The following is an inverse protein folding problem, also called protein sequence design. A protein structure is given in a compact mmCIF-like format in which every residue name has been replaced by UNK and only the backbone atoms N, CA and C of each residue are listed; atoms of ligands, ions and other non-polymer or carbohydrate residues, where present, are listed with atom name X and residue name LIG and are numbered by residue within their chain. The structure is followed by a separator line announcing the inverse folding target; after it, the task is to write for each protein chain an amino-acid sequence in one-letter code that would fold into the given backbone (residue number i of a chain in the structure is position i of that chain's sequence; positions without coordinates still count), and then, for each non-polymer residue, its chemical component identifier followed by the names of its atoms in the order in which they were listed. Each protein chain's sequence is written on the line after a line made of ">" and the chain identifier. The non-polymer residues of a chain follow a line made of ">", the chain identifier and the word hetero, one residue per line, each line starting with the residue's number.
data_IF_479466140507
#
_entry.id   IF_479466140507
#
_cell.length_a   1.000
_cell.length_b   1.000
_cell.length_c   1.000
_cell.angle_alpha   90.00
_cell.angle_beta   90.00
_cell.angle_gamma   90.00
#
_symmetry.space_group_name_H-M   'P 1'
#
loop_
_entity.id
_entity.type
_entity.pdbx_description
1 polymer ?
#
# COMPACT_ATOMS: atom_id res chain seq x y z
N UNK A 1 3.49 21.43 -12.79
CA UNK A 1 2.94 20.45 -13.30
C UNK A 1 1.50 20.12 -11.80
N UNK A 2 0.52 20.72 -12.28
CA UNK A 2 -0.64 21.05 -11.29
C UNK A 2 -1.85 20.17 -11.31
N UNK A 3 -2.01 19.03 -11.68
CA UNK A 3 -2.56 18.27 -12.73
C UNK A 3 -3.64 17.61 -11.94
N UNK A 4 -3.60 17.25 -10.76
CA UNK A 4 -4.55 16.32 -9.96
C UNK A 4 -5.54 17.04 -9.30
N UNK A 5 -4.64 18.41 -8.43
CA UNK A 5 -5.23 18.95 -7.56
C UNK A 5 -4.98 20.55 -7.48
N UNK A 6 -4.48 21.11 -8.31
CA UNK A 6 -4.10 22.28 -7.91
C UNK A 6 -2.75 22.20 -6.84
N UNK A 7 -1.99 21.42 -6.48
CA UNK A 7 -1.02 21.17 -5.13
C UNK A 7 0.04 20.62 -5.39
N UNK A 8 0.74 20.97 -4.89
CA UNK A 8 1.87 20.75 -5.33
C UNK A 8 2.81 18.63 -4.50
N UNK A 9 2.47 18.26 -3.65
CA UNK A 9 1.54 17.04 -3.48
C UNK A 9 0.73 16.34 -2.86
N UNK A 10 0.59 15.55 -2.21
CA UNK A 10 -0.50 15.13 -1.20
C UNK A 10 -1.89 14.09 -1.92
N UNK A 11 -1.39 13.87 -2.83
CA UNK A 11 -2.09 12.78 -3.88
C UNK A 11 -1.22 11.51 -3.89
N UNK A 12 -0.60 11.38 -3.36
CA UNK A 12 0.48 10.06 -3.51
C UNK A 12 -0.46 8.28 -3.55
N UNK A 13 -1.65 8.53 -2.97
CA UNK A 13 -2.24 7.40 -2.40
C UNK A 13 -3.28 7.58 -3.54
N UNK A 14 -3.63 8.36 -4.52
CA UNK A 14 -4.40 8.54 -5.91
C UNK A 14 -3.25 7.81 -7.14
N UNK A 15 -2.41 8.68 -7.20
CA UNK A 15 -1.19 8.48 -7.90
C UNK A 15 -1.14 7.31 -8.12
N UNK A 16 -0.40 6.76 -7.24
CA UNK A 16 -0.01 5.01 -6.93
C UNK A 16 -0.96 4.39 -7.63
N UNK A 17 -2.33 4.36 -7.22
CA UNK A 17 -3.18 3.61 -8.28
C UNK A 17 -3.47 3.54 -9.52
N UNK A 18 -3.10 4.73 -9.97
CA UNK A 18 -2.98 4.79 -11.36
C UNK A 18 -1.87 4.31 -12.19
N UNK A 19 -0.91 4.16 -11.32
CA UNK A 19 0.46 3.74 -11.87
C UNK A 19 0.69 2.14 -11.94
N UNK A 20 -0.09 1.45 -10.47
CA UNK A 20 -0.27 0.72 -10.46
C UNK A 20 -1.66 -0.38 -11.47
N UNK A 21 -2.16 0.54 -11.53
CA UNK A 21 -3.46 -0.66 -12.52
C UNK A 21 -3.34 -0.59 -13.57
N UNK A 22 -2.45 0.80 -14.62
CA UNK A 22 -1.74 1.38 -15.84
C UNK A 22 -1.09 0.61 -16.07
N UNK A 23 -0.10 0.30 -15.25
CA UNK A 23 0.90 -0.80 -15.10
C UNK A 23 0.50 -2.27 -15.32
N UNK A 24 -0.10 -2.91 -14.45
CA UNK A 24 -0.78 -3.92 -14.40
C UNK A 24 -1.51 -4.25 -16.32
N UNK A 25 -2.41 -3.51 -16.70
CA UNK A 25 -2.96 -3.26 -18.02
C UNK A 25 -1.58 -3.33 -19.11
N UNK A 26 -0.53 -3.72 -18.58
CA UNK A 26 0.64 -3.49 -19.67
C UNK A 26 1.29 -2.54 -19.78
N UNK A 27 0.92 -1.57 -19.65
CA UNK A 27 1.50 -0.02 -20.18
C UNK A 27 2.30 0.84 -18.85
N UNK A 28 2.95 -0.53 -18.75
CA UNK A 28 4.54 0.02 -17.13
C UNK A 28 5.50 0.65 -18.03
N UNK A 29 5.93 0.71 -18.63
CA UNK A 29 6.94 1.25 -19.75
C UNK A 29 6.31 2.49 -20.39
N UNK A 30 4.79 2.31 -20.73
CA UNK A 30 4.42 3.36 -21.36
C UNK A 30 4.74 4.81 -21.19
N UNK A 31 5.41 5.88 -22.18
CA UNK A 31 6.05 7.29 -21.40
C UNK A 31 4.84 8.08 -20.82
N UNK A 32 3.74 8.18 -21.47
CA UNK A 32 2.81 9.00 -20.70
C UNK A 32 2.49 8.48 -19.21
N UNK A 33 2.94 7.13 -18.47
CA UNK A 33 2.63 7.20 -17.22
C UNK A 33 4.43 7.83 -16.63
N UNK A 34 4.95 8.10 -17.39
CA UNK A 34 6.44 8.88 -16.77
C UNK A 34 6.25 9.90 -15.98
N UNK A 35 5.45 10.62 -16.18
CA UNK A 35 4.98 11.96 -15.41
C UNK A 35 4.32 11.83 -13.57
N UNK A 36 3.49 10.87 -13.71
CA UNK A 36 2.69 10.08 -12.38
C UNK A 36 4.13 9.42 -11.83
N UNK A 37 4.94 8.34 -12.65
CA UNK A 37 5.89 7.93 -11.66
C UNK A 37 6.94 8.91 -11.12
N UNK A 38 7.44 10.18 -12.24
CA UNK A 38 8.34 11.32 -11.52
C UNK A 38 7.37 12.17 -10.69
N UNK A 39 5.64 11.98 -10.62
CA UNK A 39 5.33 12.89 -8.91
C UNK A 39 5.61 11.80 -8.02
N UNK A 40 5.65 10.77 -8.15
CA UNK A 40 5.73 9.65 -7.09
C UNK A 40 6.96 9.61 -6.29
N UNK A 41 7.89 9.78 -7.55
CA UNK A 41 9.01 9.97 -6.88
C UNK A 41 9.82 11.43 -6.29
N UNK A 42 8.80 12.79 -6.66
CA UNK A 42 8.79 13.86 -6.26
C UNK A 42 8.53 14.07 -4.75
N UNK A 43 6.76 13.48 -4.61
CA UNK A 43 6.42 13.33 -3.35
C UNK A 43 7.31 12.34 -2.12
N UNK A 44 7.48 11.13 -2.69
CA UNK A 44 8.68 10.62 -1.55
C UNK A 44 9.96 11.69 -1.08
N UNK A 45 10.25 11.96 -2.40
CA UNK A 45 11.35 12.72 -1.89
C UNK A 45 11.75 13.97 -1.41
N UNK A 46 10.84 14.22 -1.41
CA UNK A 46 10.83 16.13 -1.06
C UNK A 46 9.43 16.23 -0.10
N UNK A 47 8.63 15.44 0.46
CA UNK A 47 7.65 15.26 1.26
C UNK A 47 6.79 14.43 1.98
N UNK A 48 7.90 13.03 1.73
CA UNK A 48 7.31 11.93 2.55
C UNK A 48 6.06 10.94 2.07
N UNK A 49 5.73 11.79 1.25
CA UNK A 49 4.30 11.33 0.80
C UNK A 49 3.15 11.78 1.97
N UNK A 50 3.75 13.33 2.39
CA UNK A 50 3.05 13.81 2.98
C UNK A 50 1.47 14.19 2.33
N UNK A 51 0.43 14.14 3.19
CA UNK A 51 -1.00 14.39 2.67
C UNK A 51 -1.96 15.95 3.38
N UNK A 52 -2.45 16.52 2.34
CA UNK A 52 -3.50 16.95 3.05
C UNK A 52 -4.58 17.34 3.97
N UNK A 53 -5.09 15.97 3.51
CA UNK A 53 -6.33 15.27 4.51
C UNK A 53 -5.62 14.89 6.06
N UNK A 54 -4.23 14.70 5.62
CA UNK A 54 -3.54 13.87 7.21
C UNK A 54 -2.70 15.10 7.90
N UNK A 55 -2.55 16.62 7.89
CA UNK A 55 -2.51 17.95 8.29
C UNK A 55 -0.89 17.86 7.86
N UNK A 56 -0.84 17.65 6.51
CA UNK A 56 0.51 17.57 5.65
C UNK A 56 1.83 17.09 6.43
N UNK A 57 1.59 15.98 7.38
CA UNK A 57 1.74 14.97 7.77
C UNK A 57 2.73 13.75 7.05
N UNK A 58 3.83 13.34 7.08
CA UNK A 58 4.15 12.10 6.35
C UNK A 58 3.29 10.60 6.51
N UNK A 59 2.47 10.57 5.35
CA UNK A 59 1.21 9.19 5.46
C UNK A 59 1.81 7.93 5.36
N UNK A 60 1.01 7.48 5.90
CA UNK A 60 1.17 5.87 5.55
C UNK A 60 0.36 5.49 4.53
N UNK A 61 -0.64 5.71 4.60
CA UNK A 61 -1.86 5.54 3.18
C UNK A 61 -1.13 5.86 1.66
N UNK A 62 -0.35 7.13 2.01
CA UNK A 62 0.42 7.86 0.55
C UNK A 62 1.66 6.76 0.09
N UNK A 63 2.46 6.31 0.97
CA UNK A 63 3.38 5.56 0.98
C UNK A 63 2.98 4.10 0.52
N UNK A 64 2.43 3.56 1.58
CA UNK A 64 1.87 2.07 0.84
C UNK A 64 1.56 2.34 -1.29
N UNK A 65 0.23 2.81 -1.18
CA UNK A 65 0.04 3.16 -2.53
C UNK A 65 1.46 3.25 -3.09
N UNK A 66 2.29 4.24 -2.91
CA UNK A 66 3.75 5.03 -3.68
C UNK A 66 4.15 3.87 -4.32
N UNK A 67 4.55 3.06 -2.93
CA UNK A 67 5.56 1.81 -3.15
C UNK A 67 4.56 0.33 -4.67
N UNK A 68 3.56 0.52 -3.73
CA UNK A 68 2.34 -0.65 -4.66
C UNK A 68 2.47 -0.17 -5.97
N UNK A 69 2.15 0.75 -6.31
CA UNK A 69 2.63 1.22 -7.95
C UNK A 69 3.59 1.30 -8.63
N UNK A 70 5.06 2.23 -7.57
CA UNK A 70 6.23 1.82 -8.02
C UNK A 70 6.90 0.21 -8.11
N UNK A 71 6.09 -0.60 -7.41
CA UNK A 71 6.89 -1.92 -7.50
C UNK A 71 5.71 -2.34 -8.86
N UNK A 72 5.09 -2.03 -9.45
CA UNK A 72 4.15 -2.71 -10.39
C UNK A 72 5.07 -2.14 -11.74
N UNK A 73 5.70 -1.67 -11.58
CA UNK A 73 6.97 -1.06 -13.33
C UNK A 73 7.52 -2.14 -13.48
N UNK A 74 7.49 -2.40 -14.99
CA UNK A 74 8.63 -3.66 -15.01
C UNK A 74 9.90 -3.26 -14.76
N UNK A 75 11.03 -4.26 -14.46
CA UNK A 75 12.58 -3.84 -13.97
C UNK A 75 12.61 -3.24 -14.81
N UNK A 76 12.88 -2.99 -16.43
CA UNK A 76 13.70 -1.43 -16.80
C UNK A 76 13.15 -0.28 -16.43
N UNK A 77 11.87 -0.56 -16.00
CA UNK A 77 11.10 0.94 -15.85
C UNK A 77 11.78 1.26 -14.36
N UNK A 78 12.19 0.60 -13.61
CA UNK A 78 12.54 0.70 -12.23
C UNK A 78 13.53 1.34 -12.00
N UNK A 79 13.79 2.84 -12.62
CA UNK A 79 15.05 3.56 -12.89
C UNK A 79 15.84 4.10 -11.25
N UNK A 80 16.80 4.33 -10.77
CA UNK A 80 17.39 4.36 -9.89
C UNK A 80 17.11 5.33 -8.97
N UNK A 81 15.88 6.44 -9.34
CA UNK A 81 15.01 7.51 -8.52
C UNK A 81 13.88 6.41 -8.13
N UNK A 82 13.19 5.96 -8.84
CA UNK A 82 12.19 4.78 -8.20
C UNK A 82 12.68 3.64 -7.14
N UNK A 83 13.92 3.32 -7.38
CA UNK A 83 14.12 2.44 -6.86
C UNK A 83 14.53 3.08 -5.36
N UNK A 84 14.89 4.61 -5.03
CA UNK A 84 15.19 5.04 -4.14
C UNK A 84 14.04 5.43 -3.01
N UNK A 85 12.87 5.78 -4.35
CA UNK A 85 11.62 5.63 -3.49
C UNK A 85 10.88 4.60 -3.24
N UNK A 86 10.91 3.52 -3.69
CA UNK A 86 10.81 2.23 -3.25
C UNK A 86 11.51 1.85 -1.62
N UNK A 87 12.83 2.01 -1.56
CA UNK A 87 13.48 2.00 -0.51
C UNK A 87 13.39 3.13 1.09
N UNK A 88 12.77 4.01 0.74
CA UNK A 88 12.27 5.50 1.46
C UNK A 88 10.81 4.71 1.91
N UNK A 89 9.98 4.32 1.06
CA UNK A 89 8.75 3.85 1.62
C UNK A 89 8.67 2.49 2.42
N UNK A 90 9.57 1.68 1.94
CA UNK A 90 9.83 0.45 2.89
C UNK A 90 10.57 0.96 4.39
N UNK A 91 11.57 1.67 4.32
CA UNK A 91 11.94 2.15 5.35
C UNK A 91 10.75 3.01 6.12
N UNK A 92 9.98 3.56 5.92
CA UNK A 92 9.12 4.52 6.88
C UNK A 92 7.73 3.80 7.05
N UNK A 93 7.27 2.73 6.16
CA UNK A 93 6.22 1.65 6.82
C UNK A 93 6.70 0.95 7.85
N UNK A 94 8.03 0.17 8.06
CA UNK A 94 8.50 -0.60 9.09
C UNK A 94 9.15 0.18 10.25
N UNK A 95 8.87 1.52 10.16
CA UNK A 95 9.62 2.56 11.33
C UNK A 95 9.13 2.63 12.09
N UNK A 96 7.41 2.51 11.65
CA UNK A 96 6.22 2.98 13.34
C UNK A 96 5.92 1.44 13.53
N UNK A 97 6.02 0.49 13.75
CA UNK A 97 5.39 -1.16 13.90
C UNK A 97 3.85 -1.35 13.38
N UNK A 98 3.99 -1.92 12.11
CA UNK A 98 2.90 -1.45 10.88
C UNK A 98 1.57 -2.02 11.76
N UNK A 99 1.74 -3.13 12.29
CA UNK A 99 0.74 -3.60 13.15
C UNK A 99 -0.17 -3.10 14.48
N UNK A 100 0.55 -1.78 14.58
CA UNK A 100 0.31 -0.79 15.67
C UNK A 100 -0.36 0.54 15.00
N UNK A 101 0.30 0.72 14.20
CA UNK A 101 -0.29 2.24 13.07
C UNK A 101 0.50 3.12 13.67
N UNK A 102 1.45 3.76 14.03
CA UNK A 102 1.51 5.09 15.04
C UNK A 102 2.44 6.27 14.27
N UNK A 103 1.70 5.86 13.01
CA UNK A 103 2.71 6.97 11.95
C UNK A 103 2.02 8.17 12.54
N UNK A 104 2.94 9.31 11.65
CA UNK A 104 2.54 10.91 12.23
C UNK A 104 1.21 11.37 11.80
N UNK A 105 0.27 11.47 12.44
CA UNK A 105 -0.83 12.23 11.79
C UNK A 105 -1.16 13.44 13.01
N UNK A 106 -2.27 14.56 12.44
CA UNK A 106 -2.78 15.72 13.08
C UNK A 106 -4.16 15.25 13.82
N UNK A 107 -4.54 14.14 13.69
CA UNK A 107 -5.67 13.52 14.19
C UNK A 107 -5.33 12.32 14.59
N UNK A 108 -6.98 11.52 15.48
CA UNK A 108 -6.62 10.27 15.69
C UNK A 108 -5.87 9.39 14.37
N UNK A 109 -5.37 8.11 14.85
CA UNK A 109 -5.46 6.96 13.82
C UNK A 109 -6.81 6.14 13.17
N UNK A 110 -6.38 6.01 11.97
CA UNK A 110 -8.09 5.77 11.16
C UNK A 110 -8.29 4.53 11.91
N UNK A 111 -9.96 4.07 12.48
CA UNK A 111 -10.14 3.32 12.70
C UNK A 111 -9.93 1.93 11.66
N UNK A 112 -9.95 2.29 10.41
CA UNK A 112 -9.41 1.60 9.38
C UNK A 112 -8.20 0.87 9.56
N UNK A 113 -7.33 1.15 10.34
CA UNK A 113 -5.99 0.33 9.95
C UNK A 113 -5.79 -0.64 10.40
N UNK A 114 -6.45 -1.10 11.38
CA UNK A 114 -6.70 -2.33 12.18
C UNK A 114 -7.57 -3.25 11.80
N UNK A 115 -8.64 -2.90 10.46
CA UNK A 115 -9.69 -3.21 9.96
C UNK A 115 -9.18 -4.16 8.86
N UNK A 116 -8.95 -5.47 8.81
CA UNK A 116 -9.04 -6.18 7.22
C UNK A 116 -10.11 -5.65 6.52
N UNK A 117 -9.94 -5.01 5.06
CA UNK A 117 -10.99 -3.99 4.61
C UNK A 117 -10.74 -4.43 3.22
N UNK A 118 -11.55 -4.76 2.33
CA UNK A 118 -12.40 -4.96 1.05
C UNK A 118 -13.76 -4.75 0.85
N UNK A 119 -13.89 -3.61 -0.60
CA UNK A 119 -12.81 -2.82 -0.84
C UNK A 119 -12.09 -1.49 -0.42
N UNK A 120 -10.94 -1.73 -1.14
CA UNK A 120 -9.89 -0.43 -0.40
C UNK A 120 -9.96 0.65 -1.89
N UNK A 121 -10.47 1.37 -1.39
CA UNK A 121 -9.91 2.62 -2.67
C UNK A 121 -8.56 3.42 -2.79
N UNK A 122 -8.40 4.48 -1.51
CA UNK A 122 -6.80 5.08 -1.61
C UNK A 122 -6.39 4.96 -0.47
N UNK A 123 -7.18 4.41 0.86
CA UNK A 123 -7.05 3.95 2.01
C UNK A 123 -6.03 2.79 2.38
N UNK A 124 -5.65 2.85 3.66
CA UNK A 124 -4.54 1.37 3.35
C UNK A 124 -4.76 0.96 4.72
N UNK A 125 -5.16 -0.43 4.83
CA UNK A 125 -5.29 -1.32 6.19
C UNK A 125 -3.51 -1.73 6.59
N UNK A 126 -3.29 -2.81 7.59
CA UNK A 126 -2.33 -3.50 7.60
C UNK A 126 -2.32 -4.75 6.24
N UNK A 127 -3.31 -4.90 6.60
CA UNK A 127 -3.05 -6.20 4.97
C UNK A 127 -2.59 -5.38 4.20
N UNK A 128 -3.23 -4.03 3.24
CA UNK A 128 -2.41 -3.32 2.63
C UNK A 128 -1.35 -3.23 2.21
N UNK A 129 -0.62 -2.72 3.67
CA UNK A 129 0.96 -2.26 3.73
C UNK A 129 1.51 -3.98 3.52
N UNK A 130 1.44 -5.08 4.24
CA UNK A 130 1.84 -5.91 3.82
C UNK A 130 2.15 -5.90 1.86
N UNK A 131 0.71 -6.17 1.77
CA UNK A 131 0.70 -6.42 0.40
C UNK A 131 1.78 -5.12 -0.19
N UNK A 132 2.14 -4.52 0.00
CA UNK A 132 2.88 -3.07 -0.80
C UNK A 132 4.28 -3.73 -0.70
N UNK A 133 4.79 -4.39 0.84
CA UNK A 133 6.12 -4.37 1.07
C UNK A 133 6.29 -5.60 0.61
N UNK A 134 5.09 -6.79 0.19
CA UNK A 134 5.44 -7.99 -0.61
C UNK A 134 5.35 -7.55 -1.94
N UNK A 135 4.88 -6.23 -2.52
CA UNK A 135 5.18 -6.12 -3.96
C UNK A 135 6.72 -5.04 -4.36
N UNK A 136 7.05 -5.13 -3.49
CA UNK A 136 8.27 -4.32 -2.97
C UNK A 136 9.96 -4.82 -2.68
N UNK A 137 9.33 -6.45 -2.47
CA UNK A 137 10.18 -7.47 -2.26
C UNK A 137 10.77 -7.49 -1.14
N UNK A 138 9.86 -6.76 0.65
CA UNK A 138 10.74 -6.47 1.50
C UNK A 138 9.68 -7.32 2.75
N UNK A 139 9.10 -8.32 2.36
CA UNK A 139 8.32 -8.95 3.38
C UNK A 139 8.91 -9.82 3.99
N UNK A 140 10.25 -10.42 3.95
CA UNK A 140 11.59 -11.02 4.68
C UNK A 140 12.45 -10.14 5.57
N UNK A 141 11.87 -8.60 5.86
CA UNK A 141 12.31 -7.59 6.61
C UNK A 141 11.77 -8.23 8.15
N UNK A 142 12.82 -8.29 8.86
CA UNK A 142 12.35 -8.65 10.60
C UNK A 142 11.57 -7.64 10.89
N UNK A 143 11.13 -5.99 10.65
CA UNK A 143 10.36 -5.63 10.91
C UNK A 143 9.07 -5.72 10.85
N UNK A 144 8.82 -6.50 9.65
CA UNK A 144 7.27 -6.71 8.92
C UNK A 144 6.91 -7.65 9.95
N UNK A 145 7.63 -9.00 10.63
CA UNK A 145 7.18 -10.07 10.78
C UNK A 145 6.15 -9.72 12.26
N UNK A 146 6.57 -8.80 12.76
CA UNK A 146 5.27 -8.75 14.01
C UNK A 146 3.94 -8.26 13.58
N UNK A 147 3.50 -7.74 12.17
CA UNK A 147 2.59 -7.55 11.41
C UNK A 147 1.91 -8.38 10.75
N UNK A 148 2.84 -9.57 10.25
CA UNK A 148 2.59 -11.10 9.80
C UNK A 148 1.70 -12.01 11.12
N UNK A 149 2.61 -11.73 11.84
CA UNK A 149 2.23 -12.80 13.25
C UNK A 149 0.72 -12.24 13.85
N UNK A 150 0.49 -10.47 13.57
CA UNK A 150 -0.64 -10.09 13.87
C UNK A 150 -1.85 -10.57 12.75
N UNK A 151 -0.91 -10.59 11.85
CA UNK A 151 -2.15 -11.10 10.44
C UNK A 151 -2.82 -12.52 11.07
N UNK A 152 -1.67 -13.50 10.78
CA UNK A 152 -1.79 -14.80 11.89
C UNK A 152 -2.35 -14.88 12.87
N UNK A 153 -2.64 -14.28 13.86
CA UNK A 153 -3.48 -14.55 15.18
C UNK A 153 -5.27 -13.83 14.92
N UNK A 154 -5.56 -13.47 13.61
CA UNK A 154 -6.97 -13.02 13.24
C UNK A 154 -7.60 -14.23 12.47
N UNK A 155 -6.63 -15.20 11.99
CA UNK A 155 -6.92 -16.70 11.38
C UNK A 155 -8.40 -17.14 12.00
N UNK A 156 -9.33 -17.98 11.24
CA UNK A 156 -10.51 -18.53 11.80
C UNK A 156 -10.17 -20.36 11.91
N UNK A 157 -10.47 -21.04 12.94
CA UNK A 157 -10.58 -21.95 12.53
C UNK A 157 -10.62 -22.76 11.52
N UNK A 158 -11.13 -22.09 10.63
CA UNK A 158 -11.43 -22.89 9.18
C UNK A 158 -10.85 -22.27 8.03
N UNK A 159 -9.10 -21.69 8.67
CA UNK A 159 -8.30 -21.05 8.03
C UNK A 159 -8.55 -19.64 6.97
N UNK A 160 -9.55 -18.88 7.45
CA UNK A 160 -10.12 -17.44 6.83
C UNK A 160 -9.84 -16.43 7.90
N UNK A 161 -9.66 -15.19 7.05
CA UNK A 161 -9.92 -13.87 7.63
C UNK A 161 -11.69 -13.41 7.75
N UNK A 162 -11.59 -12.94 8.58
CA UNK A 162 -13.49 -11.97 8.73
C UNK A 162 -12.71 -10.61 7.98
N UNK A 163 -13.64 -10.44 6.77
CA UNK A 163 -13.41 -8.95 6.52
C UNK A 163 -14.20 -8.07 6.71
N UNK A 164 -14.01 -6.37 6.33
CA UNK A 164 -15.44 -5.75 6.32
C UNK A 164 -15.35 -5.28 5.17
N UNK A 165 -16.23 -4.64 4.65
CA UNK A 165 -16.78 -3.54 3.71
C UNK A 165 -17.10 -1.97 3.99
N UNK A 166 -16.41 -1.35 4.50
CA UNK A 166 -16.15 0.16 4.58
C UNK A 166 -16.69 1.28 3.68
N UNK A 167 -16.79 0.65 2.56
CA UNK A 167 -16.95 1.26 1.12
C UNK A 167 -18.20 0.41 1.01
N UNK A 168 -18.77 -0.03 0.94
CA UNK A 168 -19.87 -1.07 0.51
C UNK A 168 -21.10 -0.24 -0.84
N UNK A 169 -20.86 1.09 0.07
CA UNK A 169 -22.01 1.98 -0.29
C UNK A 169 -21.50 2.71 -1.12
N UNK A 170 -20.58 2.88 -1.97
CA UNK A 170 -19.97 3.14 -2.84
C UNK A 170 -19.45 2.21 -4.41
N UNK A 171 -19.75 1.22 -4.56
CA UNK A 171 -19.98 0.21 -5.15
C UNK A 171 -20.72 -0.19 -5.72
N UNK A 172 -20.83 -0.51 -7.09
CA UNK A 172 -22.16 -0.99 -7.93
C UNK A 172 -22.68 -2.21 -7.50
N UNK A 173 -21.67 -3.24 -6.72
CA UNK A 173 -22.10 -4.45 -6.60
C UNK A 173 -21.78 -4.64 -5.14
N UNK A 174 -22.14 -5.18 -4.25
CA UNK A 174 -21.88 -6.21 -3.02
C UNK A 174 -21.08 -6.91 -3.37
N UNK A 175 -19.83 -7.42 -2.54
CA UNK A 175 -19.20 -8.16 -2.23
C UNK A 175 -18.54 -8.82 -1.23
N UNK A 176 -18.31 -9.88 -0.86
CA UNK A 176 -18.32 -10.69 0.05
C UNK A 176 -16.84 -10.31 0.25
N UNK A 177 -16.55 -9.49 1.26
CA UNK A 177 -15.14 -8.85 1.72
C UNK A 177 -14.59 -9.64 2.36
N UNK A 178 -14.91 -11.15 2.90
CA UNK A 178 -13.99 -12.49 4.05
C UNK A 178 -13.17 -12.91 2.72
N UNK A 179 -14.30 -12.78 1.40
CA UNK A 179 -13.03 -14.16 0.94
C UNK A 179 -12.30 -12.91 0.41
N UNK A 180 -12.35 -11.86 0.12
CA UNK A 180 -11.25 -10.86 -0.73
C UNK A 180 -10.19 -11.16 0.55
N UNK A 181 -10.00 -10.53 1.44
CA UNK A 181 -9.48 -10.57 2.41
C UNK A 181 -8.45 -11.40 2.96
N UNK A 182 -9.78 -13.26 2.84
CA UNK A 182 -9.08 -14.42 2.94
C UNK A 182 -8.01 -14.66 1.96
N UNK A 183 -8.26 -14.32 0.96
CA UNK A 183 -7.41 -14.30 -0.57
C UNK A 183 -5.97 -13.86 -0.52
N UNK A 184 -6.18 -12.32 0.04
CA UNK A 184 -4.68 -11.78 0.05
C UNK A 184 -3.68 -12.21 1.45
N UNK A 185 -4.56 -12.19 2.78
CA UNK A 185 -3.59 -12.62 3.28
C UNK A 185 -3.25 -14.36 3.25
N UNK A 186 -3.79 -15.27 2.65
CA UNK A 186 -3.13 -16.65 2.19
C UNK A 186 -2.17 -16.28 1.12
N UNK A 187 -1.95 -15.39 0.14
CA UNK A 187 -1.45 -14.58 -0.46
C UNK A 187 -0.20 -14.39 -0.08
N UNK A 188 -0.34 -13.48 1.14
CA UNK A 188 1.01 -12.60 1.75
C UNK A 188 2.02 -13.45 2.66
N UNK A 189 1.06 -14.79 3.59
CA UNK A 189 1.44 -15.78 3.81
C UNK A 189 2.28 -16.96 3.62
N UNK A 190 1.64 -16.99 2.22
CA UNK A 190 2.44 -17.94 1.23
C UNK A 190 3.85 -17.24 0.56
N UNK A 191 4.24 -16.06 0.20
CA UNK A 191 5.18 -15.21 0.23
C UNK A 191 6.26 -15.35 1.38
N UNK A 192 5.51 -14.72 2.40
CA UNK A 192 6.20 -14.96 3.84
C UNK A 192 6.51 -15.99 4.46
N UNK A 193 6.37 -17.35 3.82
CA UNK A 193 6.72 -18.39 4.52
C UNK A 193 6.79 -19.77 3.11
N UNK A 194 7.94 -19.19 2.15
CA UNK A 194 7.76 -20.07 0.87
C UNK A 194 8.09 -21.44 1.24
N UNK A 195 9.16 -21.76 2.21
CA UNK A 195 9.46 -23.00 2.51
C UNK A 195 8.06 -23.93 3.05
N UNK A 196 6.90 -23.54 3.23
CA UNK A 196 5.78 -24.13 3.76
C UNK A 196 4.58 -24.77 2.79
N UNK A 197 5.28 -23.82 1.50
CA UNK A 197 4.50 -24.25 0.18
C UNK A 197 4.55 -24.77 -0.69
N UNK A 198 5.90 -25.79 -0.34
CA UNK A 198 6.83 -26.41 -1.48
C UNK A 198 6.53 -27.91 -1.02
#
# INVERSE_FOLDING_TARGET
>A
MDWVFEQDHGASCFTGNVVRYVALAGYGADERLEPLVQRLVRDSKKFDAACWINGEQPCAWGYARLIWGLAALPEGARTREVQRALRRGVEFLLSYKVERGRYPTDTAPSYLWRQLSFPLFYQADVLFVLRALDAAGALDDDRAQPAIGWLLARQDPRGRWGGRAPYADRMPSRVDASKWVTLQACTILKHAFPEIAA
#
